data_IF_679542831909
#
_entry.id   IF_679542831909
#
_cell.length_a   1.000
_cell.length_b   1.000
_cell.length_c   1.000
_cell.angle_alpha   90.00
_cell.angle_beta   90.00
_cell.angle_gamma   90.00
#
_symmetry.space_group_name_H-M   'P 1'
#
loop_
_entity.id
_entity.type
_entity.pdbx_description
1 polymer ?
#
# COMPACT_ATOMS: atom_id res chain seq x y z
N UNK A 1 28.39 -21.57 -18.74
CA UNK A 1 26.87 -22.09 -18.05
C UNK A 1 25.84 -21.04 -18.33
N UNK A 2 24.64 -21.70 -18.91
CA UNK A 2 23.32 -21.01 -18.76
C UNK A 2 22.77 -20.86 -17.54
N UNK A 3 22.20 -19.01 -17.95
CA UNK A 3 21.65 -18.34 -16.87
C UNK A 3 20.31 -19.96 -17.13
N UNK A 4 19.99 -20.23 -15.57
CA UNK A 4 19.09 -20.88 -15.75
C UNK A 4 17.82 -19.36 -14.78
N UNK A 5 16.93 -18.67 -15.73
CA UNK A 5 16.20 -17.82 -15.46
C UNK A 5 15.24 -18.03 -14.09
N UNK A 6 15.31 -17.63 -13.25
CA UNK A 6 14.87 -17.74 -12.02
C UNK A 6 13.21 -17.56 -12.17
N UNK A 7 12.64 -18.46 -12.37
CA UNK A 7 11.09 -18.90 -12.35
C UNK A 7 10.01 -19.24 -11.10
N UNK A 8 10.03 -18.35 -10.56
CA UNK A 8 8.98 -18.04 -9.09
C UNK A 8 8.10 -19.11 -9.42
N UNK A 9 7.93 -19.86 -10.13
CA UNK A 9 6.62 -20.84 -10.31
C UNK A 9 7.19 -22.16 -11.24
N UNK A 10 8.41 -22.68 -11.36
CA UNK A 10 9.35 -23.54 -12.09
C UNK A 10 9.91 -24.71 -10.86
N UNK A 11 8.91 -24.66 -9.40
CA UNK A 11 9.63 -25.95 -8.80
C UNK A 11 8.10 -26.94 -9.47
N UNK A 12 8.64 -28.58 -9.33
CA UNK A 12 8.00 -29.46 -9.01
C UNK A 12 6.89 -29.08 -7.31
N UNK A 13 7.06 -28.01 -7.56
CA UNK A 13 6.21 -27.92 -5.98
C UNK A 13 4.99 -27.02 -6.48
N UNK A 14 3.42 -27.58 -5.73
CA UNK A 14 2.12 -27.43 -6.08
C UNK A 14 1.72 -25.81 -6.26
N UNK A 15 0.96 -25.29 -7.05
CA UNK A 15 0.62 -24.31 -7.72
C UNK A 15 1.05 -23.08 -6.76
N UNK A 16 0.56 -23.60 -5.09
CA UNK A 16 0.96 -21.99 -4.34
C UNK A 16 1.97 -21.82 -3.56
N UNK A 17 3.39 -22.09 -4.64
CA UNK A 17 3.97 -21.34 -4.74
C UNK A 17 4.49 -20.01 -5.24
N UNK A 18 3.42 -19.50 -6.19
CA UNK A 18 3.04 -18.32 -6.58
C UNK A 18 2.47 -17.48 -5.79
N UNK A 19 2.42 -17.52 -4.28
CA UNK A 19 1.70 -16.70 -4.04
C UNK A 19 2.49 -15.56 -3.29
N UNK A 20 4.15 -15.59 -3.23
CA UNK A 20 4.74 -14.69 -2.25
C UNK A 20 4.11 -12.85 -2.65
N UNK A 21 4.13 -12.71 -3.90
CA UNK A 21 3.94 -10.91 -4.17
C UNK A 21 2.53 -10.97 -3.92
N UNK A 22 1.32 -11.65 -3.94
CA UNK A 22 -0.06 -11.74 -3.11
C UNK A 22 -0.09 -11.44 -2.35
N UNK A 23 0.50 -12.33 -1.48
CA UNK A 23 0.69 -12.75 0.05
C UNK A 23 1.03 -11.40 0.79
N UNK A 24 2.20 -10.67 -0.02
CA UNK A 24 2.75 -9.65 0.48
C UNK A 24 2.36 -8.68 0.45
N UNK A 25 1.25 -8.11 -0.38
CA UNK A 25 0.10 -7.28 -0.49
C UNK A 25 -1.12 -6.72 0.18
N UNK A 26 -1.25 -8.39 0.75
CA UNK A 26 -2.37 -9.39 1.75
C UNK A 26 -2.16 -8.41 3.17
N UNK A 27 -0.60 -8.78 3.09
CA UNK A 27 0.04 -8.30 4.58
C UNK A 27 -0.11 -7.05 4.83
N UNK A 28 0.21 -6.42 4.27
CA UNK A 28 0.22 -4.69 3.63
C UNK A 28 -1.13 -3.73 4.29
N UNK A 29 -1.94 -4.87 3.50
CA UNK A 29 -3.44 -4.66 3.28
C UNK A 29 -4.19 -4.83 4.48
N UNK A 30 -3.95 -6.15 4.94
CA UNK A 30 -4.47 -6.59 6.91
C UNK A 30 -3.82 -4.92 7.25
N UNK A 31 -2.41 -5.09 7.41
CA UNK A 31 -2.20 -4.53 8.58
C UNK A 31 -2.38 -2.47 8.21
N UNK A 32 -2.46 -2.55 7.31
CA UNK A 32 -3.29 -1.41 6.96
C UNK A 32 -4.95 -1.13 7.38
N UNK A 33 -5.98 -1.83 7.10
CA UNK A 33 -6.95 -2.28 7.64
C UNK A 33 -7.34 -1.98 9.02
N UNK A 34 -6.19 -2.78 9.90
CA UNK A 34 -5.88 -2.71 11.38
C UNK A 34 -6.34 -1.30 12.08
N UNK A 35 -5.12 -0.44 11.05
CA UNK A 35 -4.93 1.13 11.41
C UNK A 35 -5.95 2.01 11.62
N UNK A 36 -6.85 1.38 10.02
CA UNK A 36 -8.06 2.00 10.49
C UNK A 36 -9.46 1.62 10.65
N UNK A 37 -9.55 0.79 11.27
CA UNK A 37 -10.03 0.29 12.38
C UNK A 37 -11.19 0.61 13.53
N UNK A 38 -10.11 1.55 14.45
CA UNK A 38 -10.45 3.05 15.18
C UNK A 38 -11.39 3.81 14.93
N UNK A 39 -11.50 3.88 13.02
CA UNK A 39 -12.00 4.89 12.55
C UNK A 39 -12.77 4.59 11.41
N UNK A 40 -12.97 3.43 11.32
CA UNK A 40 -14.17 3.24 10.19
C UNK A 40 -15.44 3.44 11.08
N UNK A 41 -16.64 3.95 10.56
CA UNK A 41 -17.93 4.22 11.03
C UNK A 41 -18.41 3.10 11.27
N UNK A 42 -18.78 2.92 12.94
CA UNK A 42 -20.13 1.86 12.94
C UNK A 42 -20.97 2.22 12.86
N UNK A 43 -21.41 1.10 11.93
CA UNK A 43 -22.87 0.78 11.32
C UNK A 43 -24.05 1.83 11.47
N UNK A 44 -23.70 3.11 11.34
CA UNK A 44 -24.63 4.44 11.57
C UNK A 44 -24.08 5.17 10.35
N UNK A 45 -23.92 4.87 9.56
CA UNK A 45 -22.86 6.09 8.46
C UNK A 45 -23.05 5.55 7.43
N UNK A 46 -23.16 4.33 6.92
CA UNK A 46 -23.49 3.60 5.62
C UNK A 46 -21.92 3.58 4.23
N UNK A 47 -21.16 4.33 5.31
CA UNK A 47 -19.75 3.68 4.13
C UNK A 47 -19.74 2.86 3.49
N UNK A 48 -20.02 2.48 2.37
CA UNK A 48 -19.53 1.21 1.81
C UNK A 48 -17.55 1.66 1.48
N UNK A 49 -16.70 1.32 2.38
CA UNK A 49 -15.40 0.91 2.67
C UNK A 49 -15.07 -0.41 1.59
N UNK A 50 -14.10 -0.13 0.46
CA UNK A 50 -13.40 -0.61 -0.29
C UNK A 50 -12.07 -1.22 0.37
N UNK A 51 -11.90 -2.56 0.32
CA UNK A 51 -10.12 -2.47 0.64
C UNK A 51 -10.02 -3.37 -0.39
N UNK A 52 -8.81 -3.51 -1.49
CA UNK A 52 -8.18 -4.20 -2.09
C UNK A 52 -7.13 -4.57 -2.88
N UNK A 53 -6.67 -5.27 -3.16
CA UNK A 53 -5.24 -6.13 -3.83
C UNK A 53 -5.56 -5.13 -5.27
N UNK A 54 -4.48 -4.79 -5.78
CA UNK A 54 -4.58 -4.69 -7.57
C UNK A 54 -3.30 -4.91 -7.76
N UNK A 55 -2.53 -5.30 -8.96
CA UNK A 55 -1.53 -5.57 -9.98
C UNK A 55 -1.82 -4.70 -11.03
N UNK A 56 -1.54 -3.36 -10.78
CA UNK A 56 -1.60 -1.91 -11.73
C UNK A 56 -2.44 -1.34 -10.94
N UNK A 57 -2.56 -0.28 -11.70
CA UNK A 57 -3.26 1.07 -11.06
C UNK A 57 -5.10 1.07 -10.69
N UNK A 58 -4.87 1.55 -9.20
CA UNK A 58 -5.90 1.18 -8.34
C UNK A 58 -7.52 1.75 -9.64
N UNK A 59 -8.65 1.09 -9.62
CA UNK A 59 -9.78 1.62 -9.99
C UNK A 59 -10.39 2.97 -9.36
N UNK A 60 -10.35 3.40 -10.59
CA UNK A 60 -10.55 5.21 -9.72
C UNK A 60 -11.62 5.45 -9.29
N UNK A 61 -12.67 4.39 -9.21
CA UNK A 61 -14.21 4.51 -8.70
C UNK A 61 -14.69 4.45 -7.90
N UNK A 62 -14.00 3.83 -6.61
CA UNK A 62 -14.20 3.93 -5.16
C UNK A 62 -13.69 5.17 -4.65
N UNK A 63 -14.46 5.94 -3.96
CA UNK A 63 -13.95 7.10 -3.44
C UNK A 63 -13.74 6.75 -1.47
N UNK A 64 -14.16 5.55 -1.17
CA UNK A 64 -13.84 5.26 0.17
C UNK A 64 -13.17 4.03 0.35
N UNK A 65 -11.78 3.91 -0.29
CA UNK A 65 -10.85 2.84 -0.60
C UNK A 65 -9.95 3.06 -0.01
N UNK A 66 -9.13 1.62 1.04
CA UNK A 66 -7.56 1.40 1.32
C UNK A 66 -7.10 0.09 -0.28
N UNK A 67 -6.65 0.44 -1.11
CA UNK A 67 -5.43 -0.34 -2.10
C UNK A 67 -4.37 -0.72 -2.20
N UNK A 68 -4.00 -1.24 -2.37
CA UNK A 68 -2.30 -2.05 -2.36
C UNK A 68 -2.46 -2.25 -3.48
N UNK A 69 -1.18 -2.07 -4.24
CA UNK A 69 -1.05 -2.04 -6.07
C UNK A 69 0.54 -2.30 -6.09
N UNK A 70 1.07 -3.64 -6.65
CA UNK A 70 2.11 -3.55 -7.35
C UNK A 70 2.69 -2.59 -8.25
N UNK A 71 3.48 -1.84 -8.21
CA UNK A 71 3.62 -1.23 -9.33
C UNK A 71 5.49 -1.03 -10.13
N UNK A 72 6.39 -1.82 -8.94
CA UNK A 72 7.12 -2.59 -9.89
C UNK A 72 7.88 -4.17 -9.12
N UNK A 73 8.36 -4.70 -10.02
CA UNK A 73 9.28 -5.91 -9.27
C UNK A 73 10.43 -6.31 -10.33
N UNK A 74 11.48 -6.75 -9.31
CA UNK A 74 12.97 -6.75 -10.36
C UNK A 74 13.76 -6.74 -9.72
N UNK A 75 14.99 -7.06 -9.87
CA UNK A 75 16.20 -6.87 -9.34
C UNK A 75 16.39 -5.38 -8.51
N UNK A 76 17.32 -5.34 -7.52
CA UNK A 76 17.65 -4.18 -7.17
C UNK A 76 18.98 -3.43 -7.74
N UNK A 77 17.88 -2.15 -8.04
CA UNK A 77 19.17 -1.09 -9.23
C UNK A 77 20.45 -0.98 -8.54
N UNK A 78 20.08 -0.62 -7.17
CA UNK A 78 21.24 -0.15 -6.22
C UNK A 78 22.31 -1.11 -6.11
N UNK A 79 22.21 -2.53 -6.02
CA UNK A 79 23.00 -3.23 -5.93
C UNK A 79 24.08 -3.53 -7.64
N UNK A 80 24.62 -2.98 -7.49
CA UNK A 80 25.66 -2.67 -8.68
C UNK A 80 25.77 -4.25 -9.83
N UNK A 81 25.42 -4.05 -11.03
CA UNK A 81 25.70 -5.35 -11.75
C UNK A 81 27.04 -6.38 -11.47
N UNK A 82 28.29 -5.35 -10.96
CA UNK A 82 29.51 -6.19 -10.60
C UNK A 82 29.15 -7.37 -9.74
N UNK A 83 28.49 -7.16 -8.91
CA UNK A 83 27.85 -8.03 -7.97
C UNK A 83 27.23 -9.45 -8.66
N UNK A 84 27.42 -9.30 -10.28
CA UNK A 84 27.05 -10.71 -10.82
C UNK A 84 28.14 -11.10 -10.92
N UNK A 85 29.23 -10.66 -11.19
CA UNK A 85 30.76 -11.60 -11.02
C UNK A 85 31.44 -12.77 -9.89
N UNK A 86 30.77 -11.68 -9.10
CA UNK A 86 31.29 -12.81 -7.63
C UNK A 86 30.06 -14.13 -7.35
N UNK A 87 29.20 -14.09 -8.21
CA UNK A 87 28.60 -15.25 -7.90
C UNK A 87 26.80 -15.15 -6.70
N UNK A 88 27.31 -13.59 -6.52
CA UNK A 88 25.82 -13.26 -5.82
C UNK A 88 25.02 -12.74 -6.32
N UNK A 89 23.42 -13.44 -6.50
CA UNK A 89 22.06 -13.24 -7.00
C UNK A 89 21.71 -11.70 -6.37
N UNK A 90 21.20 -10.83 -7.57
CA UNK A 90 20.98 -9.46 -6.85
C UNK A 90 19.98 -10.09 -6.19
N UNK A 91 19.75 -8.82 -5.41
CA UNK A 91 18.65 -8.83 -4.37
C UNK A 91 17.15 -8.54 -5.27
N UNK A 92 15.95 -9.31 -5.17
CA UNK A 92 14.76 -8.70 -5.67
C UNK A 92 14.16 -7.93 -4.69
N UNK A 93 13.53 -7.05 -5.55
CA UNK A 93 12.77 -6.20 -4.63
C UNK A 93 11.06 -6.39 -5.85
N UNK A 94 10.39 -5.73 -4.70
CA UNK A 94 8.68 -5.60 -5.32
C UNK A 94 8.71 -4.04 -4.28
N UNK A 95 7.98 -3.25 -5.07
CA UNK A 95 7.49 -2.00 -4.92
C UNK A 95 5.84 -1.61 -4.84
N UNK A 96 5.17 -1.11 -3.77
CA UNK A 96 3.62 -1.16 -3.69
C UNK A 96 3.60 0.10 -3.28
N UNK A 97 2.24 0.80 -3.91
CA UNK A 97 1.98 1.90 -4.13
C UNK A 97 0.62 1.39 -2.72
N UNK A 98 0.45 2.43 -1.81
CA UNK A 98 -1.05 2.24 -0.79
C UNK A 98 -1.22 3.92 -1.14
N UNK A 99 -2.56 3.27 -1.32
CA UNK A 99 -3.51 4.72 -1.57
C UNK A 99 -4.67 4.26 -0.60
N UNK A 100 -4.89 5.83 0.15
CA UNK A 100 -6.42 5.61 1.15
C UNK A 100 -6.82 6.72 0.45
N UNK A 101 -7.76 6.52 0.31
CA UNK A 101 -8.92 7.44 -0.64
C UNK A 101 -10.33 8.17 -0.01
N UNK A 102 -10.50 8.64 0.47
CA UNK A 102 -11.85 9.12 1.38
C UNK A 102 -12.81 10.65 0.54
N UNK A 103 -14.04 10.01 0.51
CA UNK A 103 -14.85 11.40 -0.10
C UNK A 103 -15.55 11.92 1.08
N UNK A 104 -14.54 13.02 1.80
CA UNK A 104 -15.43 13.57 2.76
C UNK A 104 -14.89 15.02 2.57
N UNK A 105 -14.33 15.59 1.21
CA UNK A 105 -13.89 17.02 1.34
C UNK A 105 -14.88 17.78 0.92
N UNK A 106 -15.02 18.51 1.57
CA UNK A 106 -16.52 19.46 1.27
C UNK A 106 -16.01 20.29 -0.11
N UNK A 107 -16.52 20.30 -0.73
CA UNK A 107 -17.03 20.82 -2.11
C UNK A 107 -17.83 22.12 -1.97
N UNK A 108 -18.21 22.82 -3.13
CA UNK A 108 -19.01 23.97 -2.88
C UNK A 108 -20.18 23.17 -3.23
N UNK A 109 -21.13 23.40 -2.37
CA UNK A 109 -23.24 22.53 -2.66
C UNK A 109 -23.61 23.77 -3.56
N UNK A 110 -24.95 22.67 -3.96
CA UNK A 110 -25.69 23.20 -5.30
C UNK A 110 -26.53 24.72 -5.44
N UNK A 111 -25.96 24.97 -4.13
CA UNK A 111 -26.42 26.32 -3.65
C UNK A 111 -25.32 27.66 -3.47
N UNK A 112 -23.85 26.83 -3.90
CA UNK A 112 -22.89 27.72 -3.99
C UNK A 112 -22.15 28.07 -2.74
N UNK A 113 -22.65 27.43 -1.73
CA UNK A 113 -21.94 27.67 -0.13
C UNK A 113 -20.21 27.19 -0.37
N UNK A 114 -19.80 28.11 0.22
CA UNK A 114 -17.73 27.70 -0.31
C UNK A 114 -17.88 27.22 1.15
N UNK A 115 -17.21 25.90 0.91
CA UNK A 115 -16.96 25.37 2.73
C UNK A 115 -16.18 26.90 3.66
N UNK A 116 -16.51 26.52 5.00
CA UNK A 116 -15.99 27.59 5.55
C UNK A 116 -14.62 26.98 5.96
N UNK A 117 -13.15 27.89 6.63
CA UNK A 117 -12.27 27.44 6.79
C UNK A 117 -12.08 26.19 8.22
N UNK A 118 -13.24 26.18 8.95
CA UNK A 118 -13.20 25.55 10.51
C UNK A 118 -13.45 24.11 9.70
N UNK A 119 -14.05 23.93 8.71
CA UNK A 119 -15.22 22.45 7.93
C UNK A 119 -13.76 22.27 7.23
N UNK A 120 -12.90 22.92 6.89
CA UNK A 120 -11.38 22.60 5.52
C UNK A 120 -10.90 21.81 6.82
N UNK A 121 -10.38 22.47 7.55
CA UNK A 121 -9.66 22.48 9.04
C UNK A 121 -9.90 20.83 9.51
N UNK A 122 -11.18 20.88 10.10
CA UNK A 122 -11.32 19.53 10.62
C UNK A 122 -11.47 18.33 9.61
N UNK A 123 -11.64 18.37 7.92
CA UNK A 123 -11.74 17.48 7.46
C UNK A 123 -9.95 16.95 7.15
N UNK A 124 -9.56 18.10 6.78
CA UNK A 124 -7.89 17.48 6.70
C UNK A 124 -7.05 16.78 7.81
N UNK A 125 -7.66 17.49 9.28
CA UNK A 125 -6.86 16.58 10.22
C UNK A 125 -7.28 15.20 10.82
N UNK A 126 -9.13 15.04 10.33
CA UNK A 126 -9.32 13.65 10.18
C UNK A 126 -8.40 12.39 8.80
N UNK A 127 -8.66 13.45 7.37
CA UNK A 127 -7.86 12.75 6.82
C UNK A 127 -6.78 12.10 7.46
N UNK A 128 -5.52 13.27 7.49
CA UNK A 128 -4.23 13.30 8.17
C UNK A 128 -3.88 12.22 9.11
N UNK A 129 -4.79 12.05 10.42
CA UNK A 129 -5.04 11.13 11.03
C UNK A 129 -5.17 9.24 10.63
N UNK A 130 -5.69 9.31 9.42
CA UNK A 130 -5.84 8.13 9.06
C UNK A 130 -5.15 7.73 8.03
N UNK A 131 -4.55 8.00 7.00
CA UNK A 131 -3.39 8.34 6.59
C UNK A 131 -2.31 7.82 7.46
N UNK A 132 -2.03 8.69 8.98
CA UNK A 132 -0.54 8.55 9.24
C UNK A 132 -1.14 7.10 10.48
N UNK A 133 -2.13 6.51 10.86
CA UNK A 133 -2.46 5.71 11.23
C UNK A 133 -2.21 4.25 10.59
N UNK A 134 -2.67 4.36 8.69
CA UNK A 134 -2.18 3.51 8.25
C UNK A 134 -0.93 3.53 7.96
N UNK A 135 -0.14 4.09 7.95
CA UNK A 135 1.40 4.27 7.37
C UNK A 135 2.10 3.54 8.99
N UNK A 136 1.47 4.01 10.26
CA UNK A 136 2.34 3.70 11.39
C UNK A 136 1.67 2.05 11.46
N UNK A 137 0.57 1.77 11.64
CA UNK A 137 0.49 -0.16 11.34
C UNK A 137 1.09 -0.77 10.44
N UNK A 138 1.47 -0.34 8.90
CA UNK A 138 1.67 -1.38 8.40
C UNK A 138 3.15 -1.14 8.94
N UNK A 139 4.22 0.44 9.41
CA UNK A 139 5.82 0.18 9.89
C UNK A 139 5.36 -0.58 10.90
N UNK A 140 4.81 -0.84 11.76
CA UNK A 140 4.71 -1.19 13.61
C UNK A 140 4.71 -2.70 13.08
N UNK A 141 3.89 -3.33 11.99
CA UNK A 141 3.39 -4.42 11.88
C UNK A 141 4.98 -5.45 11.05
N UNK A 142 5.99 -4.29 10.37
CA UNK A 142 7.14 -4.99 10.21
C UNK A 142 7.95 -5.14 11.59
N UNK A 143 8.09 -3.78 12.21
CA UNK A 143 9.14 -3.47 13.29
C UNK A 143 8.63 -4.68 14.59
N UNK A 144 7.44 -4.68 14.26
CA UNK A 144 6.97 -5.79 15.72
C UNK A 144 7.28 -7.52 15.35
N UNK A 145 7.34 -7.82 13.88
CA UNK A 145 7.72 -9.12 13.55
C UNK A 145 6.86 -9.86 13.50
N UNK A 146 5.30 -9.16 13.60
CA UNK A 146 4.05 -10.07 13.92
C UNK A 146 3.89 -10.97 13.18
N UNK A 147 4.86 -11.59 12.12
CA UNK A 147 4.45 -12.73 11.70
C UNK A 147 3.76 -12.52 10.38
N UNK A 148 2.91 -11.27 9.78
CA UNK A 148 1.90 -11.16 8.85
C UNK A 148 2.71 -11.67 7.38
N UNK A 149 4.19 -11.12 7.51
CA UNK A 149 4.82 -10.54 6.38
C UNK A 149 5.33 -12.10 6.25
N UNK A 150 5.35 -12.87 4.77
CA UNK A 150 6.07 -14.23 4.15
C UNK A 150 7.07 -14.20 4.77
N UNK A 151 7.77 -15.48 4.73
CA UNK A 151 9.24 -15.61 5.05
C UNK A 151 10.11 -14.81 4.53
N UNK A 152 9.85 -15.23 3.24
CA UNK A 152 10.51 -14.20 1.83
C UNK A 152 11.11 -13.16 2.05
N UNK A 153 10.30 -12.34 2.83
CA UNK A 153 10.47 -10.58 3.11
C UNK A 153 11.65 -10.81 4.09
N UNK A 154 12.94 -10.46 3.35
CA UNK A 154 13.96 -10.10 4.25
C UNK A 154 14.12 -8.77 4.61
N UNK A 155 13.86 -7.78 4.00
CA UNK A 155 13.73 -6.02 4.62
C UNK A 155 12.56 -5.64 4.04
N UNK A 156 12.25 -4.42 4.36
CA UNK A 156 11.66 -3.60 4.34
C UNK A 156 12.15 -1.70 4.22
N UNK A 157 11.68 -1.44 3.19
CA UNK A 157 11.54 0.21 3.20
C UNK A 157 10.63 0.85 2.81
N UNK A 158 10.29 2.42 3.45
CA UNK A 158 9.22 3.13 3.18
C UNK A 158 9.48 4.31 2.79
N UNK A 159 8.68 5.11 1.41
CA UNK A 159 8.65 6.23 1.45
C UNK A 159 7.78 6.77 1.85
N UNK A 160 7.60 7.89 1.85
CA UNK A 160 7.33 8.95 2.51
C UNK A 160 5.40 9.28 2.54
N UNK A 161 4.78 9.40 3.51
CA UNK A 161 3.44 9.22 3.28
C UNK A 161 3.00 10.99 2.47
N UNK A 162 2.10 10.97 1.74
CA UNK A 162 1.78 11.56 0.69
C UNK A 162 0.88 12.44 0.31
N UNK A 163 -0.05 13.38 0.61
CA UNK A 163 -1.07 13.84 0.26
C UNK A 163 -1.46 13.68 -1.21
N UNK A 164 -2.99 13.37 -1.79
CA UNK A 164 -3.29 13.26 -2.38
C UNK A 164 -4.87 14.23 -2.61
N UNK A 165 -3.93 14.89 -3.50
CA UNK A 165 -5.30 16.38 -3.72
C UNK A 165 -6.69 16.31 -3.94
N UNK A 166 -7.57 17.32 -3.27
CA UNK A 166 -8.51 16.98 -3.42
C UNK A 166 -8.79 16.86 -5.10
N UNK A 167 -9.86 15.14 -5.27
CA UNK A 167 -10.99 14.97 -7.11
C UNK A 167 -12.03 15.07 -7.02
N UNK A 168 -12.27 16.16 -6.98
CA UNK A 168 -13.85 16.67 -6.41
C UNK A 168 -14.01 16.46 -4.52
N UNK A 169 -15.10 15.56 -4.33
CA UNK A 169 -15.13 15.19 -2.96
C UNK A 169 -14.37 14.29 -2.02
N UNK A 170 -13.19 13.74 -3.13
CA UNK A 170 -12.73 12.45 -2.83
C UNK A 170 -10.61 13.53 -2.68
N UNK A 171 -10.48 12.78 -1.46
CA UNK A 171 -8.98 13.34 -0.49
C UNK A 171 -8.33 12.07 -0.27
N UNK A 172 -7.39 12.12 -0.09
CA UNK A 172 -6.36 10.93 0.50
C UNK A 172 -5.34 11.33 0.63
N UNK A 173 -4.31 9.99 1.14
CA UNK A 173 -2.89 9.70 1.23
C UNK A 173 -2.52 8.45 0.32
N UNK A 174 -0.98 8.37 0.33
CA UNK A 174 -0.16 7.49 -0.47
C UNK A 174 1.18 7.50 0.56
N UNK A 175 1.64 6.57 -0.03
CA UNK A 175 3.25 6.05 0.31
C UNK A 175 3.57 4.45 -0.31
N UNK A 176 4.92 4.68 -0.46
CA UNK A 176 5.44 3.36 -0.85
C UNK A 176 6.00 2.68 0.18
N UNK A 177 5.80 1.01 0.12
CA UNK A 177 6.31 -0.23 0.63
C UNK A 177 7.15 -0.96 -0.38
N UNK A 178 8.21 -0.71 -0.14
CA UNK A 178 9.65 -0.98 -0.58
C UNK A 178 10.41 -2.85 -0.21
N UNK A 179 9.72 -4.01 -0.61
CA UNK A 179 9.87 -5.12 0.53
C UNK A 179 11.45 -5.77 -0.64
N UNK A 180 12.03 -6.38 0.25
CA UNK A 180 13.10 -7.13 -0.19
C UNK A 180 13.11 -8.80 0.11
N UNK A 181 13.26 -9.56 -1.01
CA UNK A 181 12.88 -11.17 -1.10
C UNK A 181 14.71 -11.38 -1.00
N UNK A 182 14.72 -12.05 -0.27
CA UNK A 182 15.78 -13.70 -0.29
C UNK A 182 15.62 -14.53 0.56
#
# INVERSE_FOLDING_TARGET
MPLIPFDPCSGDTEPDDCTVLPDIGEAILALGLVGLEPFLPTDECGYDFHAYLSMGRPVAEFYDALSVHLTDFGPDQRTSISSCASGVWPTLIATWQVELWENCYPVVDDNGLIPTADELNRVNRFVYAHGLAVYNAVLAGWLNKTGIFPPAVSGIRFGPLQPLGPQGAAVGWKFTVITELG
#
